data_IF_952786027135
#
_entry.id   IF_952786027135
#
_cell.length_a   1.000
_cell.length_b   1.000
_cell.length_c   1.000
_cell.angle_alpha   90.00
_cell.angle_beta   90.00
_cell.angle_gamma   90.00
#
_symmetry.space_group_name_H-M   'P 1'
#
loop_
_entity.id
_entity.type
_entity.pdbx_description
1 polymer ?
#
# COMPACT_ATOMS: atom_id res chain seq x y z
N UNK A 1 -28.41 -8.88 5.57
CA UNK A 1 -27.14 -9.09 6.53
C UNK A 1 -26.64 -7.78 7.04
N UNK A 2 -26.22 -7.61 8.17
CA UNK A 2 -25.46 -6.91 8.44
C UNK A 2 -24.56 -6.42 7.86
N UNK A 3 -23.84 -5.56 8.08
CA UNK A 3 -22.34 -5.08 7.61
C UNK A 3 -21.50 -6.21 8.17
N UNK A 4 -21.60 -6.33 9.71
CA UNK A 4 -20.54 -7.56 10.24
C UNK A 4 -20.38 -8.86 9.39
N UNK A 5 -22.04 -9.69 9.58
CA UNK A 5 -22.16 -10.52 9.23
C UNK A 5 -21.92 -10.64 7.18
N UNK A 6 -21.53 -9.09 6.68
CA UNK A 6 -21.69 -9.42 5.30
C UNK A 6 -19.99 -9.90 5.38
N UNK A 7 -19.17 -9.21 6.20
CA UNK A 7 -17.66 -9.30 6.18
C UNK A 7 -17.06 -10.35 6.85
N UNK A 8 -18.18 -11.25 7.85
CA UNK A 8 -17.86 -12.50 8.35
C UNK A 8 -18.03 -13.31 6.34
N UNK A 9 -18.77 -13.12 5.78
CA UNK A 9 -19.11 -14.09 4.71
C UNK A 9 -17.61 -13.84 3.76
N UNK A 10 -17.35 -12.36 3.44
CA UNK A 10 -15.99 -12.55 2.64
C UNK A 10 -14.88 -12.72 3.20
N UNK A 11 -14.78 -13.11 4.67
CA UNK A 11 -13.56 -13.59 5.55
C UNK A 11 -13.32 -14.95 5.44
N UNK A 12 -14.30 -15.47 5.58
CA UNK A 12 -14.37 -16.86 5.51
C UNK A 12 -14.15 -17.30 4.73
N UNK A 13 -15.50 -17.09 3.82
CA UNK A 13 -15.89 -17.63 2.75
C UNK A 13 -15.21 -17.61 1.33
N UNK A 14 -14.09 -16.48 1.47
CA UNK A 14 -13.01 -16.48 -0.12
C UNK A 14 -11.64 -16.44 0.47
N UNK A 15 -11.10 -17.13 -0.18
CA UNK A 15 -9.74 -17.35 -0.30
C UNK A 15 -9.22 -15.78 -0.04
N UNK A 16 -8.43 -15.53 0.80
CA UNK A 16 -7.77 -14.18 0.95
C UNK A 16 -6.49 -14.70 1.45
N UNK A 17 -5.94 -14.08 0.57
CA UNK A 17 -4.12 -13.99 0.42
C UNK A 17 -3.58 -13.54 2.11
N UNK A 18 -4.41 -12.60 2.61
CA UNK A 18 -3.70 -12.07 4.10
C UNK A 18 -3.85 -12.99 5.31
N UNK A 19 -4.55 -14.39 5.37
CA UNK A 19 -4.80 -15.32 5.93
C UNK A 19 -4.23 -16.62 5.11
N UNK A 20 -4.78 -17.07 3.95
CA UNK A 20 -3.65 -18.22 3.45
C UNK A 20 -2.34 -17.97 2.65
N UNK A 21 -2.58 -17.15 2.91
CA UNK A 21 -1.25 -16.67 1.82
C UNK A 21 -1.54 -17.46 0.14
N UNK A 22 -0.53 -18.52 0.07
CA UNK A 22 -0.18 -18.55 -1.82
C UNK A 22 -1.50 -19.51 -2.33
N UNK A 23 -2.58 -20.21 -1.28
CA UNK A 23 -3.34 -20.67 -2.19
C UNK A 23 -4.53 -19.66 -2.32
N UNK A 24 -4.46 -18.52 -2.27
CA UNK A 24 -5.50 -17.38 -2.65
C UNK A 24 -4.84 -16.67 -4.26
N UNK A 25 -3.85 -17.14 -4.40
CA UNK A 25 -3.21 -16.20 -5.25
C UNK A 25 -3.54 -17.05 -6.69
N UNK A 26 -4.33 -16.53 -7.49
CA UNK A 26 -4.30 -17.15 -9.16
C UNK A 26 -3.91 -16.70 -10.49
N UNK A 27 -3.16 -17.77 -11.27
CA UNK A 27 -1.97 -17.96 -12.04
C UNK A 27 -2.79 -16.70 -13.36
N UNK A 28 -3.97 -16.37 -13.42
CA UNK A 28 -4.76 -15.73 -14.52
C UNK A 28 -5.72 -14.76 -14.42
N UNK A 29 -6.36 -14.13 -15.06
CA UNK A 29 -7.01 -13.34 -15.49
C UNK A 29 -8.23 -13.44 -15.64
N UNK A 30 -8.61 -14.84 -15.65
CA UNK A 30 -10.12 -14.83 -16.43
C UNK A 30 -11.44 -14.85 -15.79
N UNK A 31 -11.20 -15.04 -14.33
CA UNK A 31 -12.37 -14.62 -13.15
C UNK A 31 -12.83 -13.55 -12.83
N UNK A 32 -11.33 -12.71 -13.10
CA UNK A 32 -11.43 -11.40 -13.13
C UNK A 32 -12.33 -10.57 -14.06
N UNK A 33 -12.38 -11.43 -15.53
CA UNK A 33 -12.55 -10.64 -16.86
C UNK A 33 -13.94 -11.29 -17.00
N UNK A 34 -14.36 -12.12 -16.59
CA UNK A 34 -15.79 -12.72 -16.14
C UNK A 34 -17.00 -12.13 -15.22
N UNK A 35 -16.01 -11.84 -14.35
CA UNK A 35 -16.53 -10.54 -13.14
C UNK A 35 -16.85 -9.31 -13.45
N UNK A 36 -16.42 -8.45 -14.46
CA UNK A 36 -16.47 -7.81 -15.38
C UNK A 36 -17.57 -7.61 -15.97
N UNK A 37 -17.70 -8.56 -16.91
CA UNK A 37 -18.73 -9.14 -17.91
C UNK A 37 -19.74 -8.76 -17.22
N UNK A 38 -20.08 -9.88 -16.39
CA UNK A 38 -21.06 -10.02 -15.14
C UNK A 38 -21.56 -8.11 -14.51
N UNK A 39 -20.91 -7.58 -14.17
CA UNK A 39 -20.91 -6.45 -13.83
C UNK A 39 -21.30 -5.49 -15.07
N UNK A 40 -21.38 -5.65 -16.10
CA UNK A 40 -21.31 -4.70 -17.22
C UNK A 40 -20.33 -4.13 -17.44
N UNK A 41 -18.94 -4.24 -17.30
CA UNK A 41 -18.11 -3.96 -17.95
C UNK A 41 -17.73 -2.56 -16.64
N UNK A 42 -17.88 -2.29 -15.32
CA UNK A 42 -17.77 -0.71 -14.61
C UNK A 42 -16.22 -0.58 -14.65
N UNK A 43 -15.22 -0.81 -15.19
CA UNK A 43 -13.97 -0.52 -15.20
C UNK A 43 -13.99 0.44 -16.55
N UNK A 44 -14.84 0.51 -17.40
CA UNK A 44 -15.21 1.61 -18.76
C UNK A 44 -15.84 3.17 -18.16
N UNK A 45 -16.58 2.54 -17.18
CA UNK A 45 -17.41 3.76 -16.28
C UNK A 45 -16.77 4.79 -15.57
N UNK A 46 -15.74 5.10 -15.81
CA UNK A 46 -14.48 6.17 -15.16
C UNK A 46 -13.15 6.23 -16.12
N UNK A 47 -12.36 7.20 -16.11
CA UNK A 47 -11.42 7.32 -15.93
C UNK A 47 -10.49 6.99 -14.79
N UNK A 48 -8.98 6.19 -15.50
CA UNK A 48 -8.36 5.52 -14.07
C UNK A 48 -6.53 5.83 -14.22
N UNK A 49 -5.91 6.14 -13.04
CA UNK A 49 -5.01 5.82 -12.96
C UNK A 49 -4.37 4.77 -12.37
N UNK A 50 -3.81 4.02 -12.77
CA UNK A 50 -2.56 2.45 -12.43
C UNK A 50 -1.71 2.96 -11.71
N UNK A 51 -1.33 2.67 -10.58
CA UNK A 51 -0.79 2.26 -9.46
C UNK A 51 0.14 1.08 -8.77
N UNK A 52 1.70 0.65 -9.81
CA UNK A 52 2.17 -0.36 -9.12
C UNK A 52 3.46 -0.60 -8.73
N UNK A 53 3.82 -1.19 -8.18
CA UNK A 53 5.32 -1.07 -7.58
C UNK A 53 5.75 -2.23 -6.28
N UNK A 54 6.45 -1.84 -5.68
CA UNK A 54 6.61 -2.62 -4.50
C UNK A 54 6.74 -2.02 -3.42
N UNK A 55 7.37 -0.72 -2.99
CA UNK A 55 6.88 0.45 -1.89
C UNK A 55 6.33 1.53 -2.22
N UNK A 56 6.01 2.13 -1.61
CA UNK A 56 5.62 3.59 -2.16
C UNK A 56 3.97 3.57 -3.10
N UNK A 57 3.52 2.51 -3.27
CA UNK A 57 2.11 2.47 -4.02
C UNK A 57 1.33 2.98 -3.27
N UNK A 58 0.69 3.03 -2.37
CA UNK A 58 -0.36 4.04 -1.40
C UNK A 58 -0.09 5.09 -1.00
N UNK A 59 1.16 5.54 -0.82
CA UNK A 59 1.68 6.64 -0.77
C UNK A 59 1.19 7.76 -1.70
N UNK A 60 2.23 7.21 -3.38
CA UNK A 60 1.85 7.75 -4.45
C UNK A 60 0.33 7.85 -4.84
N UNK A 61 -0.38 6.49 -4.72
CA UNK A 61 -1.63 7.20 -4.74
C UNK A 61 -2.44 7.93 -4.37
N UNK A 62 -2.16 8.15 -2.90
CA UNK A 62 -3.12 9.08 -1.99
C UNK A 62 -2.57 10.31 -2.47
N UNK A 63 -0.85 10.91 -3.10
CA UNK A 63 -0.71 11.78 -3.09
C UNK A 63 -1.39 12.25 -4.67
N UNK A 64 -1.41 11.34 -5.96
CA UNK A 64 -2.28 11.36 -6.93
C UNK A 64 -3.73 11.87 -6.53
N UNK A 65 -4.30 10.55 -5.56
CA UNK A 65 -5.64 11.37 -5.35
C UNK A 65 -6.22 12.43 -4.33
N UNK A 66 -4.96 13.08 -3.74
CA UNK A 66 -5.45 14.48 -2.66
C UNK A 66 -5.19 15.74 -4.06
N UNK A 67 -4.38 15.38 -4.99
CA UNK A 67 -3.63 16.57 -6.54
C UNK A 67 -5.29 17.01 -6.94
N UNK A 68 -5.83 15.39 -6.99
CA UNK A 68 -7.12 15.48 -8.15
C UNK A 68 -8.22 16.14 -7.45
N UNK A 69 -8.56 15.60 -6.19
CA UNK A 69 -9.37 16.37 -5.20
C UNK A 69 -9.05 17.66 -5.09
N UNK A 70 -7.66 18.93 -4.88
CA UNK A 70 -8.00 19.82 -5.05
C UNK A 70 -8.33 21.03 -6.60
N UNK A 71 -8.35 20.04 -7.55
CA UNK A 71 -8.53 20.13 -8.67
C UNK A 71 -10.05 20.19 -8.90
N UNK A 72 -11.14 19.81 -7.90
CA UNK A 72 -12.68 20.28 -7.94
C UNK A 72 -13.11 18.71 -8.75
N UNK A 73 -12.30 17.75 -8.71
CA UNK A 73 -12.40 16.18 -9.56
C UNK A 73 -13.38 15.29 -8.60
N UNK A 74 -14.26 14.85 -8.69
CA UNK A 74 -14.81 13.66 -8.04
C UNK A 74 -14.04 12.38 -8.18
N UNK A 75 -12.93 12.18 -7.19
CA UNK A 75 -11.61 11.10 -7.35
C UNK A 75 -12.16 10.20 -6.37
N UNK A 76 -12.24 8.64 -7.24
CA UNK A 76 -12.44 7.54 -6.87
C UNK A 76 -10.64 7.02 -6.16
N UNK A 77 -10.67 6.33 -5.00
CA UNK A 77 -9.27 5.79 -4.86
C UNK A 77 -9.45 4.24 -4.23
N UNK A 78 -8.77 3.42 -5.07
CA UNK A 78 -8.94 1.79 -4.52
C UNK A 78 -7.53 1.87 -3.80
N UNK A 79 -7.00 1.02 -2.83
CA UNK A 79 -6.18 1.04 -2.32
C UNK A 79 -6.04 -0.17 -1.41
N UNK A 80 -4.98 -0.96 -1.11
CA UNK A 80 -4.58 -2.12 -0.30
C UNK A 80 -3.34 -2.59 0.35
N UNK A 81 -3.11 -3.03 1.44
CA UNK A 81 -4.14 -3.43 2.10
C UNK A 81 -5.19 -2.50 3.12
N UNK A 82 -6.12 -2.51 3.82
CA UNK A 82 -6.72 -1.42 5.07
C UNK A 82 -5.89 -2.25 6.01
N UNK A 83 -5.89 -1.53 6.88
CA UNK A 83 -5.51 -1.01 8.29
C UNK A 83 -6.59 -1.57 9.34
N UNK A 84 -7.57 -0.86 9.43
CA UNK A 84 -8.69 -1.21 10.46
C UNK A 84 -9.86 -1.73 9.93
N UNK A 85 -10.39 -0.71 9.01
CA UNK A 85 -11.77 -1.18 8.28
C UNK A 85 -11.43 -1.13 6.98
N UNK A 86 -12.20 -2.63 6.43
CA UNK A 86 -12.53 -3.20 4.96
C UNK A 86 -12.38 -1.82 3.82
N UNK A 87 -13.67 -0.62 4.33
CA UNK A 87 -13.96 0.14 3.77
C UNK A 87 -12.76 1.27 3.23
N UNK A 88 -11.63 1.00 4.12
CA UNK A 88 -10.85 1.90 3.77
C UNK A 88 -10.07 1.90 2.04
N UNK A 89 -10.26 0.58 1.48
CA UNK A 89 -9.74 0.05 -0.04
C UNK A 89 -10.63 0.69 -1.09
N UNK A 90 -11.75 1.62 -0.37
CA UNK A 90 -12.65 1.62 -1.29
C UNK A 90 -13.16 3.00 -1.11
N UNK A 91 -12.77 4.37 -1.66
CA UNK A 91 -13.11 6.19 -1.28
C UNK A 91 -13.51 6.73 -2.35
N UNK A 92 -14.04 7.58 -1.92
CA UNK A 92 -14.45 8.65 -3.13
C UNK A 92 -14.53 10.11 -2.31
N UNK A 93 -13.53 11.23 -2.73
CA UNK A 93 -12.88 12.37 -2.13
C UNK A 93 -12.71 12.32 -0.66
N UNK A 94 -11.96 11.18 -0.37
CA UNK A 94 -11.42 10.83 1.20
C UNK A 94 -12.43 9.93 2.05
N UNK A 95 -13.72 10.09 1.56
CA UNK A 95 -15.03 9.53 2.35
C UNK A 95 -14.82 7.74 1.86
N UNK A 96 -14.80 7.22 3.00
CA UNK A 96 -14.85 5.41 2.66
C UNK A 96 -16.44 5.14 2.19
N UNK A 97 -16.55 3.94 0.97
CA UNK A 97 -18.16 3.62 0.63
C UNK A 97 -18.50 3.36 2.29
N UNK A 98 -20.20 3.48 1.92
CA UNK A 98 -20.76 3.27 3.05
C UNK A 98 -21.04 1.73 3.11
N UNK A 99 -21.07 1.29 4.43
CA UNK A 99 -21.38 0.10 5.02
C UNK A 99 -22.73 -0.62 4.26
N UNK A 100 -23.84 0.22 4.07
CA UNK A 100 -25.00 -0.29 2.84
C UNK A 100 -25.02 -0.48 1.65
N UNK A 101 -23.81 0.23 0.74
CA UNK A 101 -23.27 -0.38 -0.35
C UNK A 101 -22.10 -1.43 -0.34
N UNK A 102 -21.48 -1.99 0.61
CA UNK A 102 -20.95 -3.15 0.56
C UNK A 102 -21.76 -3.96 0.56
N UNK A 103 -23.22 -4.09 1.74
CA UNK A 103 -23.88 -5.14 2.43
C UNK A 103 -24.79 -5.38 0.91
N UNK A 104 -25.24 -4.32 0.72
CA UNK A 104 -26.54 -4.42 -1.13
C UNK A 104 -25.43 -5.14 -2.04
N UNK A 105 -24.74 -4.74 -2.50
CA UNK A 105 -23.56 -5.55 -3.48
C UNK A 105 -23.14 -6.79 -3.10
N UNK A 106 -23.00 -7.73 -1.97
CA UNK A 106 -22.75 -8.56 -1.57
C UNK A 106 -24.14 -9.39 -1.82
N UNK A 107 -25.16 -9.04 -1.12
CA UNK A 107 -26.23 -9.54 -0.94
C UNK A 107 -26.96 -9.78 -2.36
N UNK A 108 -26.88 -8.47 -3.58
CA UNK A 108 -27.28 -8.95 -4.50
C UNK A 108 -26.74 -9.30 -6.02
N UNK A 109 -24.98 -9.94 -5.66
CA UNK A 109 -24.47 -10.34 -6.21
C UNK A 109 -24.03 -11.93 -5.85
N UNK A 110 -23.68 -12.49 -4.50
CA UNK A 110 -23.67 -13.35 -4.03
C UNK A 110 -24.12 -14.65 -4.65
N UNK A 111 -25.72 -15.05 -5.10
CA UNK A 111 -25.87 -16.12 -6.14
C UNK A 111 -24.83 -16.31 -7.19
N UNK A 112 -24.84 -15.53 -7.62
CA UNK A 112 -23.93 -15.00 -9.26
C UNK A 112 -22.75 -15.18 -9.36
N UNK A 113 -21.87 -14.91 -8.18
CA UNK A 113 -20.62 -15.21 -7.63
C UNK A 113 -20.08 -16.61 -7.18
N UNK A 114 -20.94 -16.90 -6.18
CA UNK A 114 -21.03 -18.21 -5.99
C UNK A 114 -20.30 -19.75 -6.97
N UNK A 115 -20.62 -19.14 -8.14
CA UNK A 115 -20.45 -20.41 -9.24
C UNK A 115 -18.77 -19.67 -10.08
N UNK A 116 -18.39 -18.44 -9.63
CA UNK A 116 -17.33 -18.22 -9.98
C UNK A 116 -15.97 -18.81 -9.11
N UNK A 117 -15.98 -18.99 -8.58
CA UNK A 117 -14.28 -19.48 -7.40
C UNK A 117 -13.32 -17.86 -7.10
N UNK A 118 -14.90 -16.60 -6.76
CA UNK A 118 -13.64 -15.88 -6.86
C UNK A 118 -12.96 -15.77 -5.69
N UNK A 119 -11.97 -15.03 -5.11
CA UNK A 119 -11.08 -14.33 -4.77
C UNK A 119 -11.59 -12.96 -3.52
N UNK A 120 -11.04 -12.90 -2.31
CA UNK A 120 -11.65 -12.18 -2.01
C UNK A 120 -10.97 -10.17 -2.66
N UNK A 121 -9.75 -11.05 -3.03
CA UNK A 121 -9.48 -9.12 -3.70
C UNK A 121 -9.87 -9.15 -5.02
N UNK A 122 -10.35 -10.27 -5.84
CA UNK A 122 -11.45 -9.97 -6.79
C UNK A 122 -12.62 -9.41 -6.51
N UNK A 123 -13.52 -10.12 -5.60
CA UNK A 123 -14.69 -9.44 -4.72
C UNK A 123 -14.50 -7.53 -5.05
N UNK A 124 -13.43 -7.64 -4.02
CA UNK A 124 -13.11 -5.85 -3.65
C UNK A 124 -13.14 -5.27 -5.20
N UNK A 125 -11.94 -5.82 -5.99
CA UNK A 125 -12.61 -5.11 -6.65
C UNK A 125 -13.53 -4.64 -7.82
N UNK A 126 -13.99 -5.68 -7.77
CA UNK A 126 -15.73 -5.56 -8.47
C UNK A 126 -16.45 -4.58 -7.91
N UNK A 127 -16.42 -4.50 -6.88
CA UNK A 127 -17.08 -3.96 -5.98
C UNK A 127 -16.73 -2.31 -5.94
N UNK A 128 -15.46 -2.20 -6.25
CA UNK A 128 -14.62 -0.70 -5.80
C UNK A 128 -14.96 -0.09 -7.28
N UNK A 129 -14.86 -1.13 -8.99
CA UNK A 129 -15.34 -0.73 -10.11
C UNK A 129 -16.90 0.08 -10.15
N UNK A 130 -17.76 -0.83 -9.50
CA UNK A 130 -19.19 -0.87 -9.88
C UNK A 130 -19.50 0.56 -8.50
N UNK A 131 -19.24 0.51 -7.62
CA UNK A 131 -19.13 1.66 -7.36
C UNK A 131 -18.65 3.02 -7.74
N UNK A 132 -17.69 2.75 -8.19
CA UNK A 132 -17.02 4.28 -8.81
C UNK A 132 -18.05 4.92 -9.89
N UNK A 133 -18.42 3.47 -11.35
CA UNK A 133 -19.14 3.76 -11.67
C UNK A 133 -20.69 4.21 -11.38
N UNK A 134 -21.27 3.75 -10.50
CA UNK A 134 -22.73 3.96 -9.98
C UNK A 134 -22.13 5.43 -9.10
N UNK A 135 -21.29 5.53 -8.92
CA UNK A 135 -21.42 7.58 -8.44
C UNK A 135 -20.56 8.39 -9.18
N UNK A 136 -20.45 8.06 -10.78
CA UNK A 136 -20.06 8.82 -11.88
C UNK A 136 -18.43 9.56 -11.58
N UNK A 137 -17.95 8.76 -11.05
CA UNK A 137 -16.59 9.24 -10.55
C UNK A 137 -15.68 9.99 -11.89
N UNK A 138 -14.98 11.37 -11.89
CA UNK A 138 -14.26 11.87 -13.04
C UNK A 138 -13.13 10.99 -13.00
N UNK A 139 -12.18 10.77 -11.84
CA UNK A 139 -11.05 9.85 -12.38
C UNK A 139 -11.18 8.59 -10.95
N UNK A 140 -10.69 7.57 -10.65
CA UNK A 140 -10.37 6.68 -9.94
C UNK A 140 -8.63 6.43 -9.82
N UNK A 141 -7.88 6.68 -8.83
CA UNK A 141 -7.01 6.07 -8.48
C UNK A 141 -6.62 4.71 -7.92
N UNK A 142 -6.25 3.83 -8.40
CA UNK A 142 -6.52 2.37 -8.45
C UNK A 142 -4.90 2.04 -7.82
N UNK A 143 -4.32 0.95 -7.20
CA UNK A 143 -3.41 0.55 -6.32
C UNK A 143 -3.43 -0.94 -7.20
N UNK A 144 -2.58 -1.47 -7.42
CA UNK A 144 -2.29 -3.00 -7.74
C UNK A 144 -2.19 -3.51 -6.22
N UNK A 145 -2.59 -4.79 -6.37
CA UNK A 145 -2.76 -5.41 -4.72
C UNK A 145 -1.35 -6.26 -4.90
N UNK A 146 -1.00 -6.90 -5.87
CA UNK A 146 0.56 -7.69 -5.93
C UNK A 146 0.62 -7.56 -7.66
N UNK A 147 2.29 -7.56 -7.85
CA UNK A 147 2.31 -7.74 -9.25
C UNK A 147 2.32 -6.75 -9.95
N UNK A 148 1.33 -7.23 -10.71
CA UNK A 148 0.56 -6.36 -12.16
C UNK A 148 -0.06 -6.65 -12.85
N UNK A 149 1.11 -7.38 -14.24
CA UNK A 149 1.12 -8.25 -15.08
C UNK A 149 -0.85 -9.51 -14.74
N UNK A 150 -1.01 -10.06 -13.73
CA UNK A 150 -2.14 -10.91 -13.07
C UNK A 150 -2.90 -10.12 -11.91
N UNK A 151 -2.57 -8.96 -11.91
CA UNK A 151 -3.57 -8.46 -10.72
C UNK A 151 -4.94 -8.11 -11.43
N UNK A 152 -5.66 -8.49 -10.20
CA UNK A 152 -7.29 -8.38 -10.48
C UNK A 152 -7.34 -6.68 -11.26
N UNK A 153 -6.93 -5.84 -10.92
CA UNK A 153 -7.13 -4.39 -11.17
C UNK A 153 -6.33 -4.13 -12.36
N UNK A 154 -5.70 -5.37 -13.03
CA UNK A 154 -4.91 -4.93 -14.52
C UNK A 154 -6.14 -5.45 -15.80
N UNK A 155 -7.27 -4.92 -15.20
CA UNK A 155 -8.59 -4.87 -16.83
C UNK A 155 -8.67 -3.54 -16.64
N UNK A 156 -8.24 -2.91 -15.97
CA UNK A 156 -8.32 -1.17 -16.48
C UNK A 156 -7.56 -0.95 -17.75
N UNK A 157 -7.62 -0.12 -18.42
CA UNK A 157 -6.39 0.95 -19.47
C UNK A 157 -6.75 2.54 -19.07
N UNK A 158 -5.72 2.83 -18.31
CA UNK A 158 -5.51 4.05 -17.52
C UNK A 158 -5.54 4.97 -18.71
N UNK A 159 -5.41 6.17 -17.87
CA UNK A 159 -4.76 7.72 -18.84
C UNK A 159 -3.75 7.47 -18.16
N UNK A 160 -2.59 7.08 -17.43
CA UNK A 160 -1.68 6.95 -16.59
C UNK A 160 -0.99 6.06 -16.08
N UNK A 161 -0.40 5.01 -16.37
CA UNK A 161 0.47 4.01 -15.40
C UNK A 161 1.74 4.55 -14.45
N UNK A 162 1.73 3.77 -13.38
CA UNK A 162 2.60 4.39 -12.43
C UNK A 162 3.41 3.10 -11.89
N UNK A 163 4.55 2.96 -12.18
CA UNK A 163 5.29 2.27 -11.31
C UNK A 163 6.49 2.57 -10.58
N UNK A 164 6.23 2.92 -9.28
CA UNK A 164 7.32 3.27 -8.20
C UNK A 164 8.47 3.32 -7.78
N UNK A 165 9.05 1.18 -7.71
CA UNK A 165 10.07 1.46 -7.58
C UNK A 165 9.73 -0.37 -7.28
N UNK A 166 11.30 -1.04 -7.77
CA UNK A 166 11.39 -2.43 -7.98
C UNK A 166 12.56 -2.82 -6.69
N UNK A 167 11.78 -3.95 -6.05
CA UNK A 167 12.37 -4.53 -4.38
C UNK A 167 12.06 -5.66 -4.46
N UNK A 168 13.07 -6.50 -3.76
CA UNK A 168 12.82 -7.90 -3.44
C UNK A 168 11.41 -7.92 -2.17
N UNK A 169 10.32 -7.99 -2.38
CA UNK A 169 9.11 -8.57 -1.83
C UNK A 169 8.27 -9.76 -2.14
N UNK A 170 7.57 -10.78 -1.86
CA UNK A 170 6.31 -11.39 -2.73
C UNK A 170 7.18 -11.99 -3.97
N UNK A 171 8.86 -12.84 -3.36
CA UNK A 171 9.59 -13.59 -4.24
C UNK A 171 8.92 -14.37 -4.75
N UNK A 172 8.33 -15.68 -3.55
CA UNK A 172 7.57 -16.86 -4.16
C UNK A 172 6.12 -16.78 -5.08
N UNK A 173 6.16 -15.29 -5.76
CA UNK A 173 5.44 -15.37 -6.64
C UNK A 173 5.97 -14.29 -7.53
N UNK A 174 6.45 -13.61 -7.42
CA UNK A 174 6.88 -12.80 -8.62
C UNK A 174 8.20 -12.96 -9.14
N UNK A 175 8.67 -14.04 -8.59
CA UNK A 175 9.89 -14.14 -8.78
C UNK A 175 10.78 -14.27 -7.91
N UNK A 176 12.18 -14.76 -8.10
CA UNK A 176 13.23 -14.59 -7.05
C UNK A 176 14.71 -13.70 -7.87
N UNK A 177 14.19 -13.12 -8.90
CA UNK A 177 14.90 -11.90 -9.09
C UNK A 177 14.44 -10.69 -9.48
N UNK A 178 15.29 -9.41 -9.06
CA UNK A 178 14.53 -7.94 -9.52
C UNK A 178 14.05 -7.94 -11.24
N UNK A 179 14.29 -8.81 -11.63
CA UNK A 179 14.32 -8.52 -13.30
C UNK A 179 12.86 -9.11 -13.48
N UNK A 180 12.86 -10.32 -13.13
CA UNK A 180 11.14 -11.34 -13.09
C UNK A 180 10.16 -10.43 -12.41
N UNK A 181 10.37 -9.76 -11.40
CA UNK A 181 10.06 -8.50 -10.46
C UNK A 181 9.37 -8.05 -11.01
N UNK A 182 9.79 -6.95 -11.88
CA UNK A 182 10.12 -5.84 -12.98
C UNK A 182 8.86 -6.52 -13.45
N UNK A 183 9.18 -7.50 -14.54
CA UNK A 183 7.95 -8.08 -15.97
C UNK A 183 6.85 -8.26 -15.28
N UNK A 184 6.36 -8.64 -14.22
CA UNK A 184 5.17 -8.42 -13.67
C UNK A 184 4.42 -7.35 -12.93
N UNK A 185 5.43 -6.67 -12.96
CA UNK A 185 4.94 -4.88 -12.40
C UNK A 185 4.78 -4.10 -13.84
N UNK A 186 5.98 -4.21 -14.87
CA UNK A 186 5.36 -3.66 -16.19
C UNK A 186 4.21 -4.06 -16.76
N UNK A 187 3.72 -5.03 -16.51
CA UNK A 187 2.13 -5.84 -17.05
C UNK A 187 1.31 -4.85 -16.73
N UNK A 188 1.40 -4.02 -16.15
CA UNK A 188 0.20 -2.58 -15.86
C UNK A 188 0.59 -1.55 -17.14
N UNK A 189 1.71 -1.89 -17.99
CA UNK A 189 1.96 -1.13 -19.32
C UNK A 189 1.28 -0.98 -20.16
N UNK A 190 0.35 -0.24 -20.81
CA UNK A 190 -0.94 -0.61 -21.54
C UNK A 190 -0.80 -0.18 -23.36
N UNK A 191 -0.92 -0.55 -23.63
CA UNK A 191 -1.01 0.18 -25.74
C UNK A 191 -1.42 1.47 -25.48
N UNK A 192 -0.16 2.37 -25.54
CA UNK A 192 -0.63 4.15 -26.24
C UNK A 192 -0.89 4.38 -24.92
N UNK A 193 -0.41 3.75 -23.96
CA UNK A 193 -0.55 4.81 -22.44
C UNK A 193 0.31 4.58 -21.63
N UNK A 194 0.99 6.12 -21.35
CA UNK A 194 2.21 6.42 -21.04
C UNK A 194 2.79 6.04 -19.69
N UNK A 195 3.69 5.68 -19.09
CA UNK A 195 4.04 5.60 -18.10
C UNK A 195 5.14 5.94 -17.01
N UNK A 196 5.14 6.42 -15.98
CA UNK A 196 5.92 6.97 -15.27
C UNK A 196 7.09 5.76 -14.22
N UNK A 197 8.28 6.28 -14.20
CA UNK A 197 8.59 4.83 -13.47
C UNK A 197 9.37 5.83 -12.34
N UNK A 198 9.00 5.78 -11.21
CA UNK A 198 9.69 6.14 -10.38
C UNK A 198 10.89 6.21 -9.53
N UNK A 199 11.75 4.99 -9.79
CA UNK A 199 13.12 5.08 -9.67
C UNK A 199 13.47 3.99 -10.70
N UNK A 200 14.49 4.29 -11.43
CA UNK A 200 15.57 3.94 -12.45
C UNK A 200 16.43 2.91 -11.53
N UNK A 201 16.81 1.78 -12.31
CA UNK A 201 17.54 0.75 -11.57
C UNK A 201 18.14 0.13 -12.74
N UNK A 202 19.62 -0.37 -12.89
CA UNK A 202 20.31 -1.07 -13.79
C UNK A 202 20.13 -2.18 -14.19
N UNK A 203 19.21 -3.12 -13.82
CA UNK A 203 18.92 -4.41 -13.73
C UNK A 203 16.77 -4.39 -14.67
N UNK A 204 16.50 -3.36 -14.15
CA UNK A 204 14.84 -3.16 -14.70
C UNK A 204 14.61 -2.15 -15.95
N UNK A 205 15.39 -1.14 -16.04
CA UNK A 205 15.23 0.00 -16.75
C UNK A 205 15.16 -0.69 -18.50
N UNK A 206 16.07 -1.58 -19.01
CA UNK A 206 16.44 -2.23 -19.90
C UNK A 206 14.40 -2.59 -20.16
N UNK A 207 14.22 -3.73 -19.48
CA UNK A 207 12.85 -4.84 -19.30
C UNK A 207 11.65 -3.39 -19.73
N UNK A 208 11.72 -2.25 -18.62
CA UNK A 208 10.55 -1.28 -18.89
C UNK A 208 10.84 -0.70 -20.36
N UNK A 209 12.18 -0.60 -20.40
CA UNK A 209 12.16 0.51 -21.85
C UNK A 209 11.73 -0.41 -23.12
N UNK A 210 11.86 -1.77 -22.76
CA UNK A 210 11.74 -2.86 -23.86
C UNK A 210 10.21 -2.87 -24.17
N UNK A 211 9.19 -3.63 -22.81
CA UNK A 211 8.14 -3.40 -23.14
C UNK A 211 6.92 -1.98 -23.27
N UNK A 212 7.43 -0.74 -22.97
CA UNK A 212 6.73 0.31 -23.09
C UNK A 212 7.18 0.25 -24.91
N UNK A 213 8.08 0.11 -25.67
CA UNK A 213 8.82 -0.02 -26.81
C UNK A 213 7.35 -0.89 -27.58
N UNK A 214 7.56 -2.19 -27.11
CA UNK A 214 6.52 -2.98 -27.60
C UNK A 214 4.89 -2.56 -27.66
N UNK A 215 4.64 -1.60 -26.21
CA UNK A 215 3.15 -1.64 -26.44
C UNK A 215 2.98 -0.07 -26.78
N UNK A 216 3.84 0.57 -27.54
CA UNK A 216 3.78 1.80 -28.09
C UNK A 216 3.62 2.90 -27.06
N UNK A 217 4.14 2.56 -25.46
CA UNK A 217 3.90 3.61 -24.49
C UNK A 217 4.80 4.50 -24.25
N UNK A 218 4.78 6.07 -24.14
CA UNK A 218 5.75 6.89 -23.53
C UNK A 218 6.42 6.49 -22.51
N UNK A 219 7.07 6.56 -22.22
CA UNK A 219 8.09 6.19 -20.66
C UNK A 219 8.99 7.25 -20.49
N UNK A 220 8.44 7.72 -18.89
CA UNK A 220 9.30 8.46 -18.39
C UNK A 220 9.71 8.27 -16.66
N UNK A 221 10.73 8.43 -16.74
CA UNK A 221 11.79 8.05 -15.53
C UNK A 221 11.95 9.51 -14.36
N UNK A 222 11.13 9.13 -13.62
CA UNK A 222 10.76 10.66 -12.56
C UNK A 222 11.89 10.53 -12.21
N UNK A 223 12.97 10.17 -11.36
CA UNK A 223 14.52 10.12 -10.88
C UNK A 223 15.63 10.63 -11.91
N UNK A 224 14.85 11.23 -13.07
CA UNK A 224 16.01 11.53 -13.89
C UNK A 224 14.87 13.55 -13.97
N UNK A 225 13.92 13.48 -13.15
CA UNK A 225 13.47 15.05 -13.26
C UNK A 225 13.74 15.35 -11.78
N UNK A 226 14.74 16.12 -11.93
CA UNK A 226 14.90 16.73 -10.02
C UNK A 226 14.22 17.89 -10.10
N UNK A 227 13.43 18.37 -9.24
CA UNK A 227 12.48 19.70 -8.81
C UNK A 227 13.63 20.25 -7.95
N UNK A 228 13.55 21.69 -8.08
CA UNK A 228 14.13 22.32 -6.98
C UNK A 228 13.64 22.15 -5.98
N UNK A 229 12.83 22.37 -5.50
CA UNK A 229 12.14 21.79 -4.07
C UNK A 229 10.63 21.06 -4.28
N UNK A 230 10.72 20.36 -3.36
CA UNK A 230 9.62 19.35 -3.08
C UNK A 230 8.27 20.21 -2.51
N UNK A 231 6.79 20.17 -2.48
CA UNK A 231 5.62 20.78 -2.01
C UNK A 231 5.71 19.97 -0.72
N UNK A 232 5.40 21.05 0.48
CA UNK A 232 5.23 21.04 1.37
C UNK A 232 4.75 19.72 2.00
N UNK A 233 4.70 18.52 2.96
CA UNK A 233 3.61 17.72 2.98
C UNK A 233 3.61 17.08 4.71
N UNK A 234 2.47 16.78 5.28
CA UNK A 234 2.68 16.06 6.52
C UNK A 234 3.40 14.53 6.34
N UNK A 235 3.95 14.40 5.41
CA UNK A 235 4.30 12.69 5.16
C UNK A 235 5.88 12.44 5.34
N UNK A 236 6.71 12.90 6.46
CA UNK A 236 7.34 12.80 6.84
C UNK A 236 8.87 11.71 6.96
N UNK A 237 8.41 10.68 6.65
CA UNK A 237 9.27 9.27 6.09
C UNK A 237 9.96 10.00 5.24
N UNK A 238 11.35 9.35 5.26
CA UNK A 238 12.69 9.62 4.40
C UNK A 238 12.27 9.38 2.89
N UNK A 239 11.68 8.34 2.79
CA UNK A 239 11.04 7.33 1.68
C UNK A 239 10.21 8.49 0.76
N UNK A 240 9.74 8.82 1.25
CA UNK A 240 8.43 9.53 0.45
C UNK A 240 9.32 10.72 -0.63
N UNK A 241 10.34 11.45 -0.41
CA UNK A 241 10.94 12.14 -1.38
C UNK A 241 10.65 11.33 -2.71
N UNK A 242 10.97 9.87 -2.74
CA UNK A 242 11.04 9.16 -3.70
C UNK A 242 9.47 9.13 -4.48
N UNK A 243 8.50 8.58 -3.47
CA UNK A 243 7.11 9.42 -3.97
C UNK A 243 6.14 10.60 -4.28
N UNK A 244 7.14 11.60 -3.83
CA UNK A 244 7.18 12.80 -4.13
C UNK A 244 7.31 13.27 -5.72
N UNK A 245 8.42 12.97 -5.80
CA UNK A 245 9.33 13.25 -6.79
C UNK A 245 8.26 11.81 -8.48
N UNK A 246 7.92 10.91 -8.26
CA UNK A 246 7.45 10.17 -8.52
C UNK A 246 5.91 10.99 -9.09
N UNK A 247 5.10 11.15 -7.97
CA UNK A 247 3.78 11.94 -7.96
C UNK A 247 3.86 13.55 -8.50
N UNK A 248 5.06 14.11 -8.54
CA UNK A 248 5.07 15.17 -9.01
C UNK A 248 5.13 15.41 -11.40
N UNK A 249 6.15 14.04 -11.44
CA UNK A 249 6.62 14.11 -12.70
C UNK A 249 5.30 13.43 -13.14
N UNK A 250 4.44 12.85 -12.34
CA UNK A 250 2.96 12.23 -13.09
C UNK A 250 2.22 13.19 -13.01
N UNK A 251 1.90 14.16 -12.04
CA UNK A 251 0.84 15.47 -11.99
C UNK A 251 1.08 16.09 -13.49
N UNK A 252 2.58 16.31 -13.36
CA UNK A 252 2.91 17.18 -14.59
C UNK A 252 2.40 16.94 -16.08
N UNK A 253 2.94 15.44 -16.29
CA UNK A 253 2.43 14.74 -17.35
C UNK A 253 0.88 14.67 -17.66
N UNK A 254 -0.13 14.38 -16.71
CA UNK A 254 -1.54 14.27 -16.36
C UNK A 254 -2.12 15.91 -17.05
N UNK A 255 -1.52 17.33 -16.34
CA UNK A 255 -1.07 18.53 -17.01
C UNK A 255 -0.91 18.35 -18.60
N UNK A 256 0.37 18.26 -18.71
CA UNK A 256 0.33 18.65 -20.42
C UNK A 256 -0.89 17.81 -20.99
N UNK A 257 -1.47 16.40 -20.53
CA UNK A 257 -1.82 15.69 -21.48
C UNK A 257 -3.58 16.24 -21.04
N UNK A 258 -3.80 17.66 -20.58
CA UNK A 258 -4.63 18.27 -20.85
C UNK A 258 -6.01 18.13 -19.31
N UNK A 259 -5.59 17.65 -18.61
CA UNK A 259 -6.13 17.81 -17.18
C UNK A 259 -5.85 19.09 -16.45
N UNK A 260 -6.86 19.63 -16.27
CA UNK A 260 -7.18 21.04 -15.55
C UNK A 260 -6.12 20.63 -13.97
N UNK A 261 -4.68 20.51 -13.92
CA UNK A 261 -4.28 20.26 -12.65
C UNK A 261 -3.45 21.89 -12.92
N UNK A 262 -3.79 22.52 -11.91
CA UNK A 262 -2.67 24.00 -11.63
C UNK A 262 -1.50 23.40 -10.71
N UNK A 263 -0.31 24.44 -10.75
CA UNK A 263 0.80 24.20 -9.32
C UNK A 263 0.28 24.10 -8.38
N UNK A 264 -1.21 25.21 -8.14
CA UNK A 264 -1.81 25.28 -6.81
C UNK A 264 -2.38 24.02 -6.19
N UNK A 265 -3.03 23.46 -7.28
CA UNK A 265 -3.71 22.62 -6.92
C UNK A 265 -2.85 20.99 -6.58
N UNK A 266 -1.44 21.06 -7.32
CA UNK A 266 -0.49 19.95 -6.92
C UNK A 266 0.02 20.43 -5.57
N UNK A 267 0.57 21.68 -5.10
CA UNK A 267 1.26 21.69 -4.14
C UNK A 267 0.02 21.58 -2.82
N UNK A 268 -1.30 22.25 -2.74
CA UNK A 268 -2.68 22.08 -2.10
C UNK A 268 -2.85 20.33 -2.01
N UNK A 269 -2.38 19.48 -3.11
CA UNK A 269 -2.57 18.04 -3.30
C UNK A 269 -1.78 17.29 -2.12
N UNK A 270 -0.05 17.93 -2.21
CA UNK A 270 0.76 17.33 -1.43
C UNK A 270 0.96 17.69 0.20
N UNK A 271 0.46 18.92 0.27
CA UNK A 271 -0.09 19.45 1.75
C UNK A 271 -1.35 18.90 2.63
N UNK A 272 -2.50 18.83 1.89
CA UNK A 272 -3.72 18.08 1.86
C UNK A 272 -3.59 16.91 2.33
N UNK A 273 -2.73 15.84 1.91
CA UNK A 273 -3.06 14.58 2.06
C UNK A 273 -3.72 13.65 2.49
N UNK A 274 -3.25 13.91 3.67
CA UNK A 274 -3.32 13.20 5.28
C UNK A 274 -5.38 13.43 5.19
N UNK A 275 -5.25 14.88 5.16
CA UNK A 275 -6.92 15.13 5.59
C UNK A 275 -7.75 14.98 4.25
N UNK A 276 -7.48 15.09 2.93
CA UNK A 276 -8.09 14.50 1.53
C UNK A 276 -8.72 13.11 1.50
N UNK A 277 -7.38 11.98 2.24
CA UNK A 277 -7.35 10.78 1.48
C UNK A 277 -7.38 9.70 2.78
N UNK A 278 -7.18 10.44 4.70
CA UNK A 278 -7.35 9.82 5.67
C UNK A 278 -6.11 8.65 5.51
N UNK A 279 -4.78 8.59 4.83
CA UNK A 279 -3.55 7.66 4.73
C UNK A 279 -3.06 7.84 6.01
N UNK A 280 -3.17 6.99 6.74
CA UNK A 280 -2.60 6.45 7.85
C UNK A 280 -1.07 5.47 8.00
N UNK A 281 -0.38 5.36 8.75
CA UNK A 281 0.39 4.40 9.14
C UNK A 281 1.81 5.10 8.20
N UNK A 282 1.89 5.97 7.77
CA UNK A 282 3.04 6.11 6.92
C UNK A 282 4.43 7.22 7.74
N UNK A 283 5.39 6.78 8.64
CA UNK A 283 5.92 7.62 9.16
C UNK A 283 4.89 8.94 10.31
N UNK A 284 3.66 7.89 11.14
CA UNK A 284 2.70 8.91 11.40
C UNK A 284 2.97 8.74 12.95
N UNK A 285 3.39 10.33 13.35
CA UNK A 285 3.25 10.92 14.80
C UNK A 285 2.08 10.80 15.65
N UNK A 286 2.28 9.29 16.59
CA UNK A 286 1.05 9.65 17.47
C UNK A 286 1.03 10.47 18.75
N UNK A 287 1.94 10.51 18.84
CA UNK A 287 2.06 11.60 20.43
C UNK A 287 3.49 12.25 20.06
N UNK A 288 4.17 13.01 20.35
CA UNK A 288 5.27 13.88 20.40
C UNK A 288 6.03 13.74 22.02
N UNK A 289 5.61 13.65 23.24
CA UNK A 289 6.52 13.07 23.76
C UNK A 289 5.58 12.05 25.30
N UNK A 290 6.63 11.17 25.13
CA UNK A 290 7.67 10.34 23.95
C UNK A 290 6.84 10.54 23.22
N UNK A 291 8.07 10.70 22.03
CA UNK A 291 7.62 10.52 20.12
C UNK A 291 7.14 9.20 20.35
N UNK A 292 6.01 8.79 19.74
CA UNK A 292 5.25 7.14 19.54
C UNK A 292 5.60 7.85 17.66
N UNK A 293 5.72 7.39 16.72
CA UNK A 293 5.97 6.76 15.88
C UNK A 293 5.87 5.50 15.13
N UNK A 294 4.53 5.35 13.97
CA UNK A 294 4.04 4.16 13.31
C UNK A 294 4.43 4.18 12.17
N UNK A 295 4.48 2.86 11.53
CA UNK A 295 5.09 3.02 10.27
C UNK A 295 4.98 1.33 9.43
N UNK A 296 3.76 1.63 8.79
CA UNK A 296 3.52 -0.19 7.94
C UNK A 296 4.85 -0.88 7.15
N UNK A 297 5.62 -0.36 6.72
CA UNK A 297 7.39 -0.63 6.53
C UNK A 297 7.42 -2.24 7.06
N UNK A 298 7.13 -3.03 6.16
CA UNK A 298 7.56 -4.79 6.57
C UNK A 298 8.24 -5.85 5.75
N UNK A 299 9.68 -4.65 4.51
CA UNK A 299 10.39 -5.72 3.86
C UNK A 299 11.71 -4.80 4.18
N UNK A 300 12.66 -5.72 3.87
CA UNK A 300 14.39 -5.27 4.43
C UNK A 300 14.84 -4.00 3.77
N UNK A 301 14.38 -3.62 2.49
CA UNK A 301 14.53 -2.21 2.01
C UNK A 301 14.00 -0.88 2.50
N UNK A 302 12.26 -1.32 3.31
CA UNK A 302 11.64 -0.35 3.92
C UNK A 302 12.46 0.12 5.17
N UNK A 303 12.41 -1.25 5.79
CA UNK A 303 12.91 -0.80 7.07
C UNK A 303 14.22 -0.38 7.41
N UNK A 304 14.88 -0.55 6.39
CA UNK A 304 16.48 0.08 6.44
C UNK A 304 15.96 1.71 6.52
N UNK A 305 15.13 2.25 5.39
CA UNK A 305 14.85 3.58 5.28
C UNK A 305 14.32 4.13 6.77
N UNK A 306 13.58 3.15 7.47
CA UNK A 306 13.00 3.87 8.48
C UNK A 306 14.12 3.70 9.94
N UNK A 307 14.99 2.08 9.77
CA UNK A 307 16.10 2.46 11.22
C UNK A 307 16.93 3.55 10.84
N UNK A 308 17.57 3.68 9.65
CA UNK A 308 18.57 4.82 9.41
C UNK A 308 17.98 6.41 9.42
N UNK A 309 16.43 6.61 9.44
CA UNK A 309 15.80 8.40 9.69
C UNK A 309 16.16 7.84 11.36
N UNK A 310 15.36 6.51 12.15
CA UNK A 310 15.37 6.40 13.48
C UNK A 310 16.50 7.16 13.87
N UNK A 311 18.01 6.00 13.64
CA UNK A 311 19.12 6.43 13.79
C UNK A 311 19.30 7.70 13.94
N UNK A 312 19.08 8.86 12.97
CA UNK A 312 19.25 10.04 12.93
C UNK A 312 18.48 10.55 13.74
N UNK A 313 17.74 10.37 14.78
CA UNK A 313 16.59 11.30 15.48
C UNK A 313 16.96 11.62 16.38
N UNK A 314 17.16 13.00 17.24
CA UNK A 314 17.74 13.52 18.47
C UNK A 314 16.84 12.11 19.74
N UNK A 315 17.45 11.76 20.03
CA UNK A 315 16.84 11.33 20.90
C UNK A 315 17.91 10.84 22.70
N UNK A 316 17.16 10.35 24.07
CA UNK A 316 18.04 9.49 24.91
C UNK A 316 18.14 8.05 24.45
N UNK A 317 16.35 7.29 24.45
CA UNK A 317 16.96 5.95 24.24
C UNK A 317 15.69 5.54 22.65
N UNK A 318 16.17 4.68 22.41
CA UNK A 318 14.98 4.42 21.41
C UNK A 318 14.38 2.60 21.55
N UNK A 319 12.80 2.93 21.62
CA UNK A 319 12.28 1.89 22.03
C UNK A 319 11.93 1.10 20.59
N UNK A 320 11.77 -0.10 20.52
CA UNK A 320 11.33 -0.50 18.95
C UNK A 320 9.96 -1.65 19.56
N UNK A 321 9.11 -1.19 19.16
CA UNK A 321 7.97 -2.13 19.30
C UNK A 321 7.47 -2.95 17.54
N UNK A 322 8.06 -4.30 17.58
CA UNK A 322 8.31 -4.87 16.42
C UNK A 322 7.39 -5.96 16.30
N UNK A 323 6.56 -6.65 15.50
CA UNK A 323 5.86 -8.06 14.99
C UNK A 323 5.94 -8.30 13.45
N UNK A 324 6.14 -9.05 13.00
CA UNK A 324 5.68 -9.83 11.87
C UNK A 324 4.79 -11.00 11.20
N UNK A 325 5.03 -11.23 9.80
CA UNK A 325 4.02 -12.22 9.49
C UNK A 325 5.46 -13.26 9.22
N UNK A 326 4.69 -14.36 9.15
CA UNK A 326 5.73 -15.53 8.47
C UNK A 326 5.86 -15.57 6.89
N UNK A 327 5.87 -15.32 6.04
CA UNK A 327 6.20 -15.17 4.79
C UNK A 327 7.27 -14.47 4.56
N UNK A 328 7.74 -13.33 5.87
CA UNK A 328 9.31 -12.66 5.52
C UNK A 328 10.27 -12.96 6.04
N UNK A 329 11.25 -12.96 5.44
CA UNK A 329 12.75 -12.51 5.74
C UNK A 329 12.93 -12.12 6.82
N UNK A 330 12.40 -12.23 8.09
CA UNK A 330 12.84 -11.43 9.41
C UNK A 330 14.24 -11.69 9.98
N UNK A 331 14.78 -12.54 9.51
CA UNK A 331 16.16 -12.57 10.00
C UNK A 331 17.08 -11.54 9.27
N UNK A 332 16.83 -11.11 8.58
CA UNK A 332 17.56 -9.77 7.65
C UNK A 332 16.99 -8.54 7.87
N UNK A 333 15.88 -8.59 8.64
CA UNK A 333 15.19 -7.75 8.61
C UNK A 333 15.73 -7.13 10.13
N UNK A 334 16.22 -8.19 11.01
CA UNK A 334 16.63 -8.14 12.62
C UNK A 334 17.91 -7.53 12.63
N UNK A 335 18.67 -7.84 11.40
CA UNK A 335 20.44 -7.24 11.57
C UNK A 335 20.30 -6.09 11.27
N UNK A 336 19.09 -5.57 10.76
CA UNK A 336 19.19 -3.56 11.04
C UNK A 336 18.89 -2.84 11.83
N UNK A 337 18.30 -3.71 13.40
CA UNK A 337 18.37 -3.41 14.63
C UNK A 337 19.23 -2.77 15.23
N UNK A 338 19.22 -1.58 15.42
CA UNK A 338 20.53 -0.65 16.61
C UNK A 338 20.83 -1.65 17.62
N UNK A 339 21.96 -2.31 17.59
CA UNK A 339 22.39 -2.50 18.82
C UNK A 339 22.03 -1.95 20.80
N UNK A 340 21.96 -0.69 20.36
CA UNK A 340 21.05 0.20 21.36
C UNK A 340 20.08 0.31 21.75
N UNK A 341 19.16 0.05 20.88
CA UNK A 341 17.87 -0.11 21.04
C UNK A 341 17.28 -0.92 21.94
N UNK A 342 16.06 -0.67 22.53
CA UNK A 342 15.43 -1.27 23.49
C UNK A 342 14.09 -1.99 22.97
N UNK A 343 14.26 -3.21 22.42
CA UNK A 343 12.93 -4.03 21.74
C UNK A 343 12.10 -4.86 22.17
N UNK A 344 11.15 -4.33 21.89
CA UNK A 344 9.76 -5.27 22.42
C UNK A 344 9.09 -6.14 21.36
N UNK A 345 8.95 -7.19 21.14
CA UNK A 345 8.52 -8.90 20.13
C UNK A 345 7.31 -8.97 20.53
N UNK A 346 6.15 -8.57 19.65
CA UNK A 346 5.03 -9.11 19.67
C UNK A 346 4.42 -9.55 18.83
N UNK A 347 3.78 -9.95 18.82
CA UNK A 347 2.66 -11.37 17.72
C UNK A 347 1.36 -10.32 17.43
N UNK A 348 1.00 -9.70 16.20
CA UNK A 348 -0.09 -9.33 15.55
C UNK A 348 -1.56 -10.26 15.32
N UNK A 349 -2.23 -9.74 15.89
CA UNK A 349 -3.56 -10.28 15.83
C UNK A 349 -4.27 -11.09 14.49
N UNK A 350 -3.37 -11.72 13.62
CA UNK A 350 -3.89 -12.62 12.53
C UNK A 350 -3.05 -13.75 12.42
N UNK A 351 -3.90 -14.71 11.29
CA UNK A 351 -3.89 -16.06 11.58
C UNK A 351 -1.86 -16.13 11.27
N UNK A 352 -1.50 -15.46 10.13
CA UNK A 352 -0.21 -15.43 9.66
C UNK A 352 0.48 -14.90 10.88
N UNK A 353 0.70 -14.45 11.55
CA UNK A 353 1.59 -13.79 12.61
C UNK A 353 2.92 -14.97 12.75
N UNK A 354 3.87 -14.09 12.51
CA UNK A 354 4.94 -15.22 12.97
C UNK A 354 5.05 -15.66 14.50
N UNK A 355 5.04 -16.18 15.17
CA UNK A 355 4.49 -16.78 16.62
C UNK A 355 5.84 -16.32 17.21
N UNK A 356 5.05 -15.76 18.48
CA UNK A 356 6.16 -14.87 19.20
C UNK A 356 7.44 -15.33 19.64
N UNK A 357 7.11 -17.37 19.88
CA UNK A 357 8.53 -18.07 20.40
C UNK A 357 9.89 -18.42 19.39
N UNK A 358 9.02 -18.47 17.67
CA UNK A 358 10.18 -18.16 16.64
C UNK A 358 10.80 -16.87 16.15
N UNK A 359 10.29 -15.82 16.75
CA UNK A 359 10.28 -14.31 17.03
C UNK A 359 11.85 -13.99 17.56
N UNK A 360 11.36 -14.56 19.12
CA UNK A 360 12.29 -14.45 20.25
C UNK A 360 13.39 -15.13 19.69
N UNK A 361 13.36 -16.68 19.27
CA UNK A 361 14.81 -17.20 18.64
C UNK A 361 15.32 -16.67 17.71
N UNK A 362 14.97 -15.89 16.67
CA UNK A 362 15.75 -15.57 15.88
C UNK A 362 15.93 -14.38 16.09
N UNK A 363 15.56 -13.06 17.30
CA UNK A 363 15.97 -12.09 17.72
C UNK A 363 17.25 -12.48 18.84
N UNK A 364 17.58 -13.86 19.04
CA UNK A 364 18.42 -14.07 20.37
C UNK A 364 19.70 -14.19 19.07
N UNK A 365 19.34 -15.16 18.24
CA UNK A 365 20.22 -15.54 17.06
C UNK A 365 21.00 -14.42 16.74
N UNK A 366 20.37 -13.00 16.33
CA UNK A 366 21.18 -12.40 16.02
C UNK A 366 21.50 -11.42 17.42
N UNK A 367 22.23 -11.69 18.89
CA UNK A 367 22.43 -10.69 19.65
C UNK A 367 21.47 -9.79 20.38
N UNK A 368 20.47 -9.59 20.10
CA UNK A 368 19.56 -8.49 20.18
C UNK A 368 19.06 -8.91 21.69
N UNK A 369 18.92 -7.82 22.68
CA UNK A 369 18.15 -7.79 23.83
C UNK A 369 16.99 -7.66 24.09
N UNK A 370 15.71 -8.53 23.93
CA UNK A 370 14.58 -7.85 23.91
C UNK A 370 13.63 -8.17 24.99
N UNK A 371 12.46 -8.14 25.17
CA UNK A 371 11.16 -8.17 25.81
C UNK A 371 10.35 -9.14 25.04
N UNK A 372 9.80 -9.95 25.61
CA UNK A 372 8.76 -10.53 24.24
C UNK A 372 7.03 -10.27 24.92
N UNK A 373 6.01 -9.97 24.35
CA UNK A 373 4.75 -10.32 24.40
C UNK A 373 3.57 -10.62 23.58
N UNK A 374 2.52 -11.21 24.02
CA UNK A 374 1.61 -12.29 23.28
C UNK A 374 1.06 -11.17 22.34
N UNK A 375 0.79 -9.48 21.93
CA UNK A 375 0.04 -8.80 21.82
C UNK A 375 0.65 -7.85 21.82
N UNK A 376 0.49 -6.85 20.83
CA UNK A 376 0.89 -5.39 20.49
C UNK A 376 0.69 -4.21 21.87
N UNK A 377 -0.77 -4.74 22.13
CA UNK A 377 -1.20 -3.71 23.25
C UNK A 377 -0.12 -3.44 24.35
N UNK A 378 0.06 -5.13 24.73
CA UNK A 378 1.29 -5.02 25.73
C UNK A 378 2.32 -4.65 25.87
N UNK A 379 2.72 -4.74 24.44
CA UNK A 379 3.94 -4.29 24.07
C UNK A 379 4.41 -2.90 23.84
N UNK A 380 3.22 -2.23 23.06
CA UNK A 380 3.40 -1.11 23.21
C UNK A 380 3.27 -0.63 24.82
N UNK A 381 2.10 -0.79 25.45
CA UNK A 381 2.37 0.29 27.12
C UNK A 381 3.42 -0.41 28.30
N UNK A 382 4.43 -1.62 27.74
CA UNK A 382 5.55 -1.40 28.40
C UNK A 382 6.74 -0.38 28.13
N UNK A 383 6.38 -0.36 26.74
CA UNK A 383 7.54 0.68 26.03
C UNK A 383 6.98 1.99 26.48
N UNK A 384 6.20 2.37 26.14
CA UNK A 384 5.90 3.48 27.17
C UNK A 384 5.36 3.44 28.39
N UNK A 385 5.76 2.81 29.17
CA UNK A 385 5.71 2.85 30.74
C UNK A 385 7.52 2.78 30.99
N UNK A 386 8.03 2.65 30.60
CA UNK A 386 9.61 2.12 30.45
C UNK A 386 10.06 3.94 30.05
N UNK A 387 9.54 4.71 28.94
CA UNK A 387 9.75 5.61 28.34
C UNK A 387 9.64 6.88 29.14
N UNK A 388 11.00 7.87 29.40
CA UNK A 388 10.61 9.05 29.21
C UNK A 388 10.46 10.27 28.24
N UNK A 389 9.86 11.16 28.31
CA UNK A 389 9.68 12.63 27.30
C UNK A 389 10.73 12.59 26.55
N UNK A 390 12.37 12.51 26.49
CA UNK A 390 13.21 12.60 25.57
C UNK A 390 13.16 11.02 24.87
N UNK A 391 12.40 10.46 24.72
CA UNK A 391 12.59 9.12 23.97
C UNK A 391 11.86 8.67 22.81
N UNK A 392 12.28 8.17 21.61
CA UNK A 392 11.31 7.48 20.48
C UNK A 392 11.14 6.43 20.77
N UNK A 393 9.49 6.13 20.17
CA UNK A 393 9.30 5.09 20.49
C UNK A 393 8.57 4.71 18.87
N UNK A 394 9.29 3.56 18.44
CA UNK A 394 8.87 3.12 16.83
C UNK A 394 8.07 1.69 17.32
N UNK A 395 6.68 1.96 16.47
CA UNK A 395 5.72 1.02 16.43
C UNK A 395 6.01 0.08 14.51
N UNK A 396 6.31 -1.01 14.44
CA UNK A 396 6.37 -1.21 13.65
C UNK A 396 6.30 -2.91 12.84
N UNK A 397 6.92 -3.16 11.34
CA UNK A 397 7.50 -4.48 11.14
C UNK A 397 6.44 -4.91 10.37
N UNK A 398 5.16 -4.38 10.86
CA UNK A 398 4.09 -5.41 9.67
C UNK A 398 3.00 -3.86 9.71
N UNK A 399 2.10 -4.33 8.52
CA UNK A 399 0.81 -3.56 8.45
C UNK A 399 -0.07 -3.70 9.32
N UNK A 400 -0.19 -4.87 10.16
CA UNK A 400 -1.15 -5.96 11.03
C UNK A 400 -0.63 -5.87 12.55
N UNK A 401 0.65 -5.13 12.81
CA UNK A 401 1.64 -3.97 13.99
C UNK A 401 0.62 -3.07 14.07
N UNK A 402 0.46 -1.97 12.74
CA UNK A 402 0.06 -0.79 12.73
C UNK A 402 -1.38 -0.48 13.05
N UNK A 403 -1.96 -2.35 12.87
CA UNK A 403 -3.92 -1.91 12.63
C UNK A 403 -3.73 -2.15 13.88
N UNK A 404 -3.47 -3.23 14.52
CA UNK A 404 -3.71 -3.68 16.20
C UNK A 404 -3.35 -2.11 17.16
N UNK A 405 -2.36 -1.72 16.95
CA UNK A 405 -2.10 -0.36 17.48
C UNK A 405 -3.29 0.71 17.64
N UNK A 406 -3.37 0.68 15.84
CA UNK A 406 -4.26 1.89 15.92
C UNK A 406 -5.90 1.61 16.14
N UNK A 407 -5.93 0.54 16.14
CA UNK A 407 -7.55 -0.09 16.67
C UNK A 407 -7.95 -0.10 18.53
N UNK A 408 -6.79 0.27 18.84
CA UNK A 408 -6.68 0.60 20.35
C UNK A 408 -6.96 1.84 20.97
N UNK A 409 -6.74 3.29 19.94
CA UNK A 409 -7.07 4.13 19.89
C UNK A 409 -8.60 4.60 19.53
#
# INVERSE_FOLDING_TARGET
MTYHETLDYLYQQLPMYQRIGKAAYKADLQSTIDLMKLLDAPEKGFKSIHVAGTNGKGSTSHLVASIFQEAGYKTGLYTSPHLIDFRERIKINGEMIPEERVTQFVESKKAAFSEMDLSFFEWSVGLAFDYFRSESVDIAIVEVGMGGRLDSTNVLTPELSIITNIGSDHSQYLGDTVGKIAQEKAGIIKKNVPVVIGRSQRETEGIFRKISLHQDAPIIFADHHFPDEFPRSPLKGNYQKENFQTTLVAAQHLKQQGWNLTEEHISNGFENVVKNTNLRGRWETLQESPKVICDVAHNVEGLTIIMDQLQAMPRHELHLVLGFVNDKNVSDILTLIPKDAILYLCEPSIPRALRIDKLVQLASDCDLKHTSYNDVASAVDAAQSASIAQDVIFVGGSTFVVADLLSTK
#
